data_IF_282339680685
#
_entry.id   IF_282339680685
#
_cell.length_a   1.000
_cell.length_b   1.000
_cell.length_c   1.000
_cell.angle_alpha   90.00
_cell.angle_beta   90.00
_cell.angle_gamma   90.00
#
_symmetry.space_group_name_H-M   'P 1'
#
loop_
_entity.id
_entity.type
_entity.pdbx_description
1 polymer ?
#
# COMPACT_ATOMS: atom_id res chain seq x y z
N UNK A 1 21.47 -3.52 -13.10
CA UNK A 1 21.14 -2.72 -12.49
C UNK A 1 21.30 -1.20 -13.11
N UNK A 2 19.84 -0.65 -13.12
CA UNK A 2 19.82 0.55 -13.31
C UNK A 2 21.29 1.66 -12.96
N UNK A 3 21.68 2.67 -13.72
CA UNK A 3 22.51 3.71 -13.18
C UNK A 3 21.88 4.53 -11.93
N UNK A 4 22.54 5.16 -10.98
CA UNK A 4 21.75 5.94 -9.94
C UNK A 4 20.90 7.09 -10.62
N UNK A 5 21.96 7.97 -11.86
CA UNK A 5 21.90 9.02 -12.45
C UNK A 5 20.68 8.84 -13.14
N UNK A 6 20.30 7.44 -13.99
CA UNK A 6 19.37 7.49 -14.83
C UNK A 6 17.80 7.17 -14.34
N UNK A 7 18.16 6.28 -12.81
CA UNK A 7 16.49 6.43 -12.26
C UNK A 7 16.24 7.86 -11.45
N UNK A 8 17.48 8.71 -11.33
CA UNK A 8 17.02 9.92 -10.68
C UNK A 8 16.05 10.97 -12.12
N UNK A 9 17.11 10.67 -13.35
CA UNK A 9 16.10 11.34 -14.77
C UNK A 9 14.75 10.80 -14.57
N UNK A 10 14.36 9.38 -14.60
CA UNK A 10 13.06 8.43 -15.00
C UNK A 10 12.06 9.28 -13.94
N UNK A 11 12.38 9.60 -12.86
CA UNK A 11 11.88 10.19 -11.79
C UNK A 11 11.54 11.38 -11.83
N UNK A 12 11.89 11.98 -12.23
CA UNK A 12 11.94 13.43 -12.91
C UNK A 12 10.77 14.05 -13.68
N UNK A 13 11.29 13.21 -15.19
CA UNK A 13 10.61 13.09 -16.05
C UNK A 13 9.08 11.99 -16.14
N UNK A 14 8.85 11.32 -15.41
CA UNK A 14 7.63 10.53 -15.75
C UNK A 14 7.16 9.75 -14.40
N UNK A 15 7.71 10.21 -13.34
CA UNK A 15 6.86 10.15 -12.15
C UNK A 15 6.12 10.73 -11.55
N UNK A 16 4.77 10.77 -11.39
CA UNK A 16 3.92 11.91 -10.89
C UNK A 16 3.86 11.13 -9.23
N UNK A 17 4.61 13.21 -8.68
CA UNK A 17 4.44 12.75 -7.02
C UNK A 17 3.29 13.57 -6.66
N UNK A 18 2.24 12.80 -6.13
CA UNK A 18 1.53 13.37 -5.35
C UNK A 18 1.37 14.60 -4.14
N UNK A 19 1.31 15.65 -4.11
CA UNK A 19 1.39 17.09 -3.24
C UNK A 19 2.97 17.22 -3.00
N UNK A 20 3.11 17.55 -4.16
CA UNK A 20 4.62 17.74 -4.91
C UNK A 20 4.44 19.27 -5.79
N UNK A 21 5.08 19.75 -5.35
CA UNK A 21 5.49 20.65 -6.46
C UNK A 21 6.45 20.35 -8.01
N UNK A 22 5.78 19.86 -8.69
CA UNK A 22 6.08 19.08 -10.00
C UNK A 22 7.43 19.38 -11.10
N UNK A 23 7.00 21.50 -11.16
CA UNK A 23 7.93 21.86 -11.61
C UNK A 23 9.24 22.13 -11.32
N UNK A 24 9.26 22.47 -9.88
CA UNK A 24 10.60 21.96 -9.10
C UNK A 24 10.91 20.71 -9.13
N UNK A 25 10.26 20.05 -9.00
CA UNK A 25 10.58 18.49 -8.98
C UNK A 25 11.55 17.97 -10.51
N UNK A 26 10.72 18.56 -11.02
CA UNK A 26 11.46 17.71 -12.63
C UNK A 26 12.78 19.01 -12.98
N UNK A 27 13.13 20.06 -12.11
CA UNK A 27 14.33 21.02 -11.98
C UNK A 27 15.50 20.69 -10.84
N UNK A 28 14.77 19.68 -10.21
CA UNK A 28 15.79 18.97 -9.29
C UNK A 28 15.67 20.22 -8.16
N UNK A 29 14.52 21.16 -8.26
CA UNK A 29 14.93 22.22 -6.65
C UNK A 29 14.39 21.88 -5.48
N UNK A 30 13.62 20.25 -5.66
CA UNK A 30 12.94 19.74 -4.52
C UNK A 30 13.67 18.91 -4.23
N UNK A 31 14.02 18.44 -2.90
CA UNK A 31 14.24 17.33 -2.27
C UNK A 31 13.56 15.88 -3.19
N UNK A 32 14.44 15.43 -3.30
CA UNK A 32 13.93 13.45 -3.94
C UNK A 32 14.76 12.35 -3.14
N UNK A 33 14.26 11.63 -2.96
CA UNK A 33 14.34 10.56 -2.08
C UNK A 33 14.08 9.37 -2.08
N UNK A 34 14.82 8.20 -3.15
CA UNK A 34 14.80 6.78 -3.41
C UNK A 34 15.01 5.61 -2.46
N UNK A 35 14.01 5.78 -2.30
CA UNK A 35 14.08 4.62 -0.68
C UNK A 35 14.49 3.16 -1.77
N UNK A 36 15.32 2.41 -0.57
CA UNK A 36 15.59 1.06 -1.61
C UNK A 36 15.14 0.05 -0.40
N UNK A 37 15.74 -0.13 0.77
CA UNK A 37 15.01 -1.17 1.48
C UNK A 37 14.58 -0.57 3.14
N UNK A 38 13.89 -1.33 3.61
CA UNK A 38 13.37 -1.13 5.00
C UNK A 38 13.20 -2.22 5.97
N UNK A 39 13.09 -2.07 7.45
CA UNK A 39 13.27 -2.93 8.48
C UNK A 39 12.92 -2.78 9.58
N UNK A 40 11.99 -3.25 9.96
CA UNK A 40 11.12 -2.64 11.63
C UNK A 40 10.62 -1.07 11.13
N UNK A 41 11.09 -0.13 12.03
CA UNK A 41 10.81 0.63 11.85
C UNK A 41 11.74 1.81 10.98
N UNK A 42 12.30 1.57 10.04
CA UNK A 42 13.61 1.97 9.47
C UNK A 42 13.26 2.09 8.06
N UNK A 43 13.32 2.93 7.14
CA UNK A 43 13.93 2.89 6.04
C UNK A 43 15.51 3.59 5.37
N UNK A 44 15.86 2.98 4.14
CA UNK A 44 17.24 3.07 3.73
C UNK A 44 17.12 3.51 2.20
N UNK A 45 17.63 4.62 1.74
CA UNK A 45 17.58 5.04 0.75
C UNK A 45 18.87 5.07 0.14
N UNK A 46 18.97 4.90 -1.69
CA UNK A 46 20.30 4.58 -2.47
C UNK A 46 21.09 5.25 -2.14
N UNK A 47 21.09 6.46 -1.48
CA UNK A 47 22.23 6.89 -0.66
C UNK A 47 22.80 6.22 0.37
N UNK A 48 22.07 5.44 0.74
CA UNK A 48 23.01 4.62 1.82
C UNK A 48 22.06 5.42 3.55
N UNK A 49 21.61 6.26 3.07
CA UNK A 49 20.68 6.99 4.60
C UNK A 49 19.72 6.33 5.27
N UNK A 50 19.53 6.02 6.43
CA UNK A 50 19.17 5.46 7.34
C UNK A 50 18.03 6.18 8.26
N UNK A 51 16.55 6.31 8.14
CA UNK A 51 16.01 7.03 8.57
C UNK A 51 15.15 6.14 9.38
N UNK A 52 14.37 6.68 10.35
CA UNK A 52 13.33 6.33 10.92
C UNK A 52 12.07 6.53 10.11
N UNK A 53 11.08 5.83 10.15
CA UNK A 53 9.86 5.53 9.31
C UNK A 53 8.56 6.33 10.47
N UNK A 54 8.75 7.53 10.46
CA UNK A 54 7.64 8.17 11.76
C UNK A 54 6.51 7.51 11.01
N UNK A 55 5.98 7.66 9.80
CA UNK A 55 4.85 7.77 8.96
C UNK A 55 4.57 6.47 8.28
N UNK A 56 5.02 5.59 8.99
CA UNK A 56 4.11 4.21 8.56
C UNK A 56 4.01 3.88 7.03
N UNK A 57 5.13 4.28 6.09
CA UNK A 57 5.23 4.54 4.83
C UNK A 57 3.60 5.23 4.33
N UNK A 58 3.20 6.16 5.10
CA UNK A 58 1.50 6.77 4.86
C UNK A 58 0.45 5.89 5.07
N UNK A 59 0.58 5.33 6.47
CA UNK A 59 -0.18 4.80 7.49
C UNK A 59 -0.43 3.39 6.51
N UNK A 60 0.44 2.87 5.75
CA UNK A 60 0.25 1.33 4.99
C UNK A 60 0.90 0.44 6.28
N UNK A 61 2.01 0.75 6.82
CA UNK A 61 3.08 -0.11 7.39
C UNK A 61 2.84 -0.21 8.78
N UNK A 62 1.94 -0.71 9.81
CA UNK A 62 1.51 -0.06 10.80
C UNK A 62 2.05 -1.75 11.81
N UNK A 63 2.38 -3.06 11.16
CA UNK A 63 3.19 -4.04 11.70
C UNK A 63 4.47 -3.91 11.84
N UNK A 64 5.23 -2.79 10.75
CA UNK A 64 6.61 -2.69 10.98
C UNK A 64 7.03 -3.38 9.45
N UNK A 65 8.33 -2.93 8.61
CA UNK A 65 9.10 -3.80 7.73
C UNK A 65 9.11 -4.65 8.12
N UNK A 66 9.40 -5.56 6.46
CA UNK A 66 10.55 -6.93 7.17
C UNK A 66 9.97 -8.06 7.54
N UNK A 67 8.49 -8.08 7.79
CA UNK A 67 7.50 -9.12 8.34
C UNK A 67 7.66 -10.41 8.04
N UNK A 68 8.63 -11.71 8.41
CA UNK A 68 8.66 -12.10 7.02
C UNK A 68 7.29 -13.88 7.10
N UNK A 69 6.41 -13.51 8.77
CA UNK A 69 5.75 -14.00 8.67
C UNK A 69 4.20 -13.45 7.84
N UNK A 70 4.32 -12.30 7.22
CA UNK A 70 3.76 -11.88 6.28
C UNK A 70 3.79 -11.62 4.88
N UNK A 71 5.04 -11.36 4.47
CA UNK A 71 5.39 -12.03 3.20
C UNK A 71 5.87 -13.25 2.70
N UNK A 72 5.68 -14.35 3.62
CA UNK A 72 5.43 -15.74 3.23
C UNK A 72 4.12 -16.06 3.15
N UNK A 73 3.23 -16.05 4.24
CA UNK A 73 1.75 -15.69 4.10
C UNK A 73 1.27 -15.36 2.29
N UNK A 74 2.07 -13.95 2.31
CA UNK A 74 1.09 -13.35 0.68
C UNK A 74 2.28 -14.41 -0.46
N UNK A 75 3.21 -14.60 -0.40
CA UNK A 75 3.79 -15.53 -1.02
C UNK A 75 2.87 -16.95 -1.56
N UNK A 76 2.72 -17.21 -0.58
CA UNK A 76 1.86 -18.54 -0.13
C UNK A 76 0.54 -18.19 -1.12
N UNK A 77 -0.55 -17.69 0.11
CA UNK A 77 -1.51 -17.24 -1.21
C UNK A 77 -1.23 -16.99 -3.12
N UNK A 78 -0.36 -16.05 -3.06
CA UNK A 78 0.02 -15.72 -4.67
C UNK A 78 0.42 -16.85 -5.30
N UNK A 79 1.28 -17.68 -5.16
CA UNK A 79 1.32 -18.74 -5.30
C UNK A 79 -0.08 -20.00 -5.63
N UNK A 80 -0.64 -19.80 -4.94
CA UNK A 80 -1.97 -21.15 -5.43
C UNK A 80 -2.56 -20.27 -5.47
N UNK A 81 -3.46 -18.92 -5.04
CA UNK A 81 -4.31 -18.35 -6.01
C UNK A 81 -4.29 -16.47 -5.94
N UNK A 82 -3.40 -15.70 -7.22
CA UNK A 82 -3.02 -14.29 -6.86
C UNK A 82 -3.93 -13.58 -7.09
N UNK A 83 -5.31 -13.80 -7.78
CA UNK A 83 -6.80 -13.15 -7.97
C UNK A 83 -7.86 -13.69 -8.35
N UNK A 84 -8.64 -13.68 -7.83
CA UNK A 84 -10.25 -13.98 -8.38
C UNK A 84 -11.61 -12.62 -7.72
N UNK A 85 -12.05 -12.24 -8.65
CA UNK A 85 -12.96 -11.87 -8.35
C UNK A 85 -14.24 -12.07 -7.51
N UNK A 86 -14.45 -11.34 -6.90
CA UNK A 86 -15.90 -11.48 -6.14
C UNK A 86 -17.33 -11.22 -6.53
N UNK A 87 -17.70 -11.10 -8.12
CA UNK A 87 -18.99 -11.19 -8.52
C UNK A 87 -19.66 -11.83 -8.35
N UNK A 88 -21.35 -11.66 -8.22
CA UNK A 88 -21.83 -13.11 -8.54
C UNK A 88 -21.83 -14.36 -7.69
N UNK A 89 -21.39 -14.09 -6.66
CA UNK A 89 -21.26 -14.82 -5.41
C UNK A 89 -19.97 -15.58 -5.23
N UNK A 90 -19.00 -14.92 -6.11
CA UNK A 90 -17.78 -15.53 -5.83
C UNK A 90 -16.83 -15.34 -5.11
N UNK A 91 -16.24 -15.58 -4.41
CA UNK A 91 -15.03 -14.92 -3.29
C UNK A 91 -13.93 -16.45 -3.00
N UNK A 92 -12.74 -15.80 -2.00
CA UNK A 92 -11.80 -16.53 -2.32
C UNK A 92 -11.63 -16.94 -0.69
N UNK A 93 -11.34 -18.10 0.04
CA UNK A 93 -10.96 -17.90 1.34
C UNK A 93 -10.23 -17.11 2.04
N UNK A 94 -9.70 -16.18 1.62
CA UNK A 94 -8.40 -15.56 1.99
C UNK A 94 -9.41 -13.95 2.42
N UNK A 95 -10.45 -14.05 1.56
CA UNK A 95 -11.37 -12.93 1.38
C UNK A 95 -12.80 -13.23 2.58
N UNK A 96 -13.04 -14.63 2.02
CA UNK A 96 -14.44 -14.61 3.65
C UNK A 96 -13.71 -14.86 5.24
N UNK A 97 -12.55 -15.43 4.97
CA UNK A 97 -11.83 -15.33 6.45
C UNK A 97 -11.78 -13.87 6.98
N UNK A 98 -10.80 -13.17 6.25
CA UNK A 98 -10.52 -11.81 6.75
C UNK A 98 -12.42 -11.14 6.90
N UNK A 99 -13.35 -11.34 6.09
CA UNK A 99 -14.62 -10.52 6.15
C UNK A 99 -14.90 -11.25 7.88
N UNK A 100 -15.20 -12.04 7.90
CA UNK A 100 -15.06 -12.64 9.43
C UNK A 100 -14.52 -12.20 10.48
N UNK A 101 -13.37 -12.54 10.41
CA UNK A 101 -12.34 -11.31 11.12
C UNK A 101 -12.35 -9.98 11.67
N UNK A 102 -13.04 -9.25 10.65
CA UNK A 102 -13.12 -8.04 10.78
C UNK A 102 -14.89 -7.71 11.72
N UNK A 103 -15.80 -8.36 10.95
CA UNK A 103 -16.74 -8.84 11.64
C UNK A 103 -16.70 -8.63 13.08
N UNK A 104 -16.06 -9.60 13.57
CA UNK A 104 -16.11 -10.21 14.80
C UNK A 104 -15.80 -8.98 15.92
N UNK A 105 -14.70 -8.36 15.70
CA UNK A 105 -14.61 -7.06 15.77
C UNK A 105 -15.00 -5.98 15.66
N UNK A 106 -16.31 -5.48 15.07
CA UNK A 106 -16.93 -4.36 14.31
C UNK A 106 -18.38 -4.67 15.38
N UNK A 107 -18.48 -3.34 15.62
CA UNK A 107 -19.66 -3.14 15.98
C UNK A 107 -20.73 -4.13 15.74
N UNK A 108 -21.74 -4.60 16.59
CA UNK A 108 -22.93 -5.99 16.44
C UNK A 108 -24.09 -5.47 15.53
N UNK A 109 -24.45 -4.37 15.14
CA UNK A 109 -24.99 -3.84 13.77
C UNK A 109 -24.25 -4.31 12.40
N UNK A 110 -23.40 -4.02 12.15
CA UNK A 110 -22.13 -4.65 10.98
C UNK A 110 -23.03 -6.07 10.88
N UNK A 111 -23.17 -6.42 9.92
CA UNK A 111 -23.21 -7.68 9.00
C UNK A 111 -22.75 -7.79 7.74
N UNK A 112 -21.79 -7.12 6.53
CA UNK A 112 -21.08 -7.29 6.05
C UNK A 112 -19.59 -6.82 5.85
N UNK A 113 -18.55 -6.77 5.10
CA UNK A 113 -17.73 -6.24 4.85
C UNK A 113 -17.94 -6.30 3.23
N UNK A 114 -17.28 -4.96 2.91
CA UNK A 114 -16.98 -4.42 1.42
C UNK A 114 -15.27 -4.26 1.03
N UNK A 115 -14.62 -4.60 0.87
CA UNK A 115 -13.27 -4.48 0.45
C UNK A 115 -13.22 -3.30 -1.26
N UNK A 116 -12.86 -2.46 -0.62
CA UNK A 116 -12.32 -0.96 -1.52
C UNK A 116 -11.08 -1.09 -2.22
N UNK A 117 -10.30 -0.07 -2.80
CA UNK A 117 -9.36 0.48 -2.81
C UNK A 117 -9.16 1.64 -1.93
N UNK A 118 -9.59 1.90 -1.34
CA UNK A 118 -9.30 3.09 -0.14
C UNK A 118 -10.33 3.98 0.32
N UNK A 119 -9.82 5.22 1.09
CA UNK A 119 -11.08 5.79 1.53
C UNK A 119 -11.75 6.65 0.87
N UNK A 120 -11.79 7.16 0.06
CA UNK A 120 -12.22 7.90 -1.09
C UNK A 120 -13.51 6.59 -1.63
N UNK A 121 -13.00 5.65 -2.07
CA UNK A 121 -14.06 4.70 -2.92
C UNK A 121 -14.43 4.47 -1.89
N UNK A 122 -14.22 3.86 -0.82
CA UNK A 122 -15.06 2.96 0.50
C UNK A 122 -16.45 4.42 0.43
N UNK A 123 -15.87 5.51 1.09
CA UNK A 123 -17.14 6.68 1.10
C UNK A 123 -18.54 6.50 0.10
N UNK A 124 -17.75 6.58 -1.32
CA UNK A 124 -18.71 6.66 -2.38
C UNK A 124 -19.48 5.53 -2.08
N UNK A 125 -19.12 4.62 -2.40
CA UNK A 125 -19.61 3.47 -1.90
C UNK A 125 -20.66 3.34 -0.79
N UNK A 126 -20.87 3.68 0.41
CA UNK A 126 -21.27 4.05 1.22
C UNK A 126 -22.22 5.47 1.05
N UNK A 127 -21.84 6.35 0.60
CA UNK A 127 -23.15 7.16 -0.12
C UNK A 127 -24.10 6.19 -1.20
N UNK A 128 -23.68 5.41 -2.21
CA UNK A 128 -24.28 5.15 -2.85
C UNK A 128 -25.28 4.12 -2.02
N UNK A 129 -24.93 3.13 -1.13
CA UNK A 129 -25.96 2.16 -0.14
C UNK A 129 -26.63 2.91 0.61
N UNK A 130 -26.65 4.16 0.85
CA UNK A 130 -27.94 4.80 1.78
C UNK A 130 -28.43 5.73 0.76
N UNK A 131 -27.98 5.60 -0.18
CA UNK A 131 -29.19 6.18 -1.69
C UNK A 131 -30.38 5.61 -2.02
#
# INVERSE_FOLDING_TARGET
MLRNDQLDQWDRDNFFHPSTHLAQHARGESPSRIIQTASGCHIEDRDGNRLLDGFAGLYCVNAGYGRREITDAIAQQAGELAYYHSYVGHGTEASITLSKMILDRAPSNMSKVYFGLGGSDANETNVKLVW
#
